data_IF_058004408590
#
_entry.id   IF_058004408590
#
_cell.length_a   1.000
_cell.length_b   1.000
_cell.length_c   1.000
_cell.angle_alpha   90.00
_cell.angle_beta   90.00
_cell.angle_gamma   90.00
#
_symmetry.space_group_name_H-M   'P 1'
#
loop_
_entity.id
_entity.type
_entity.pdbx_description
1 polymer ?
#
# COMPACT_ATOMS: atom_id res chain seq x y z
N UNK A 1 -29.11 7.49 15.23
CA UNK A 1 -28.61 6.27 16.55
C UNK A 1 -27.77 5.71 15.58
N UNK A 2 -26.49 5.77 16.22
CA UNK A 2 -25.04 4.94 16.03
C UNK A 2 -25.77 3.39 16.31
N UNK A 3 -25.43 2.14 15.39
CA UNK A 3 -25.43 0.98 15.86
C UNK A 3 -24.22 1.10 16.41
N UNK A 4 -24.01 0.65 17.41
CA UNK A 4 -22.88 -0.31 18.27
C UNK A 4 -22.95 -2.03 17.14
N UNK A 5 -22.63 -1.64 15.90
CA UNK A 5 -22.84 -3.13 15.36
C UNK A 5 -21.26 -4.25 16.51
N UNK A 6 -21.79 -5.28 17.39
CA UNK A 6 -20.85 -6.39 17.68
C UNK A 6 -19.89 -6.33 16.69
N UNK A 7 -18.52 -6.65 17.31
CA UNK A 7 -17.53 -7.43 16.04
C UNK A 7 -17.82 -8.60 15.62
N UNK A 8 -18.32 -9.23 14.37
CA UNK A 8 -18.08 -10.27 14.14
C UNK A 8 -17.10 -11.20 14.20
N UNK A 9 -16.91 -12.39 15.08
CA UNK A 9 -16.01 -13.01 15.72
C UNK A 9 -15.28 -13.49 14.24
N UNK A 10 -14.46 -13.37 14.16
CA UNK A 10 -13.50 -13.72 13.27
C UNK A 10 -12.61 -15.16 13.50
N UNK A 11 -13.14 -15.95 12.35
CA UNK A 11 -12.46 -17.27 12.88
C UNK A 11 -10.63 -17.23 13.27
N UNK A 12 -10.49 -18.29 14.45
CA UNK A 12 -8.73 -18.08 14.84
C UNK A 12 -8.12 -18.71 13.74
N UNK A 13 -7.39 -18.09 13.45
CA UNK A 13 -6.62 -18.80 12.14
C UNK A 13 -5.11 -17.97 11.74
N UNK A 14 -4.09 -19.02 12.31
CA UNK A 14 -3.23 -18.44 12.04
C UNK A 14 -2.86 -17.06 10.80
N UNK A 15 -1.13 -16.15 11.81
CA UNK A 15 -1.23 -15.10 10.71
C UNK A 15 0.48 -15.65 10.37
N UNK A 16 0.60 -15.23 9.42
CA UNK A 16 1.99 -15.39 8.77
C UNK A 16 2.50 -14.21 8.92
N UNK A 17 3.52 -13.76 9.70
CA UNK A 17 4.23 -12.41 9.74
C UNK A 17 5.75 -12.89 9.08
N UNK A 18 5.98 -11.78 7.97
CA UNK A 18 7.52 -11.89 7.46
C UNK A 18 7.75 -10.57 7.74
N UNK A 19 9.35 -10.75 8.30
CA UNK A 19 9.55 -9.49 8.60
C UNK A 19 11.02 -9.52 7.60
N UNK A 20 11.76 -8.37 7.03
CA UNK A 20 12.72 -8.08 5.84
C UNK A 20 13.71 -7.94 6.31
N UNK A 21 14.53 -8.59 6.28
CA UNK A 21 16.44 -9.03 6.27
C UNK A 21 17.00 -9.32 5.24
N UNK A 22 18.43 -7.91 4.92
CA UNK A 22 19.37 -8.57 3.65
C UNK A 22 20.26 -9.73 4.41
N UNK A 23 20.09 -10.19 5.93
CA UNK A 23 20.88 -11.25 6.32
C UNK A 23 20.07 -12.20 5.40
N UNK A 24 18.94 -12.43 4.59
CA UNK A 24 18.33 -13.92 4.78
C UNK A 24 18.24 -13.79 3.00
N UNK A 25 18.46 -15.10 2.73
CA UNK A 25 19.02 -15.65 1.59
C UNK A 25 17.66 -15.50 0.69
N UNK A 26 16.22 -15.60 0.89
CA UNK A 26 15.01 -15.04 0.79
C UNK A 26 14.96 -13.22 1.01
N UNK A 27 15.90 -12.97 1.37
CA UNK A 27 15.31 -11.26 2.33
C UNK A 27 14.24 -11.22 3.10
N UNK A 28 13.72 -12.24 3.47
CA UNK A 28 13.04 -11.96 4.94
C UNK A 28 13.22 -13.45 5.73
N UNK A 29 12.84 -12.95 7.32
CA UNK A 29 12.63 -14.24 7.72
C UNK A 29 10.87 -14.42 8.53
N UNK A 30 10.59 -15.85 8.72
CA UNK A 30 9.21 -15.86 8.22
C UNK A 30 8.53 -16.81 9.91
N UNK A 31 7.49 -16.25 10.41
CA UNK A 31 6.94 -16.68 11.52
C UNK A 31 5.87 -16.90 11.39
N UNK A 32 5.26 -18.11 11.85
CA UNK A 32 3.57 -18.22 12.00
C UNK A 32 2.97 -17.74 13.40
N UNK A 33 2.56 -17.00 13.84
CA UNK A 33 2.26 -16.87 15.05
C UNK A 33 0.15 -17.02 14.85
N UNK A 34 0.23 -18.01 15.97
CA UNK A 34 -0.96 -18.88 16.23
C UNK A 34 -2.07 -17.82 17.35
N UNK A 35 -1.17 -16.97 18.68
CA UNK A 35 -1.94 -16.76 19.50
C UNK A 35 -1.11 -15.57 20.23
N UNK A 36 -1.80 -15.42 21.38
CA UNK A 36 -1.10 -14.56 22.26
C UNK A 36 0.41 -14.55 22.84
N UNK A 37 0.55 -15.99 23.32
CA UNK A 37 2.06 -16.30 23.48
C UNK A 37 3.19 -16.80 22.87
N UNK A 38 2.98 -16.08 21.30
CA UNK A 38 4.00 -16.19 20.54
C UNK A 38 5.00 -15.02 20.43
N UNK A 39 4.58 -13.91 21.34
CA UNK A 39 5.31 -12.62 21.58
C UNK A 39 7.01 -12.64 22.21
N UNK A 40 6.89 -14.08 22.69
CA UNK A 40 8.72 -14.01 22.59
C UNK A 40 9.43 -14.50 21.55
N UNK A 41 8.64 -15.38 20.63
CA UNK A 41 9.35 -16.00 19.61
C UNK A 41 9.30 -14.71 18.75
N UNK A 42 8.53 -14.00 18.56
CA UNK A 42 8.45 -12.65 17.63
C UNK A 42 9.81 -11.85 17.99
N UNK A 43 9.59 -11.47 19.34
CA UNK A 43 10.39 -10.79 19.69
C UNK A 43 12.12 -11.40 19.63
N UNK A 44 12.26 -13.00 19.45
CA UNK A 44 13.37 -13.32 19.17
C UNK A 44 13.73 -12.43 17.81
N UNK A 45 12.44 -13.20 16.91
CA UNK A 45 13.00 -12.86 15.28
C UNK A 45 12.97 -11.67 14.95
N UNK A 46 12.34 -10.45 15.60
CA UNK A 46 12.57 -8.45 15.38
C UNK A 46 14.44 -8.66 15.74
N UNK A 47 14.77 -9.07 17.24
CA UNK A 47 16.31 -9.14 17.34
C UNK A 47 17.15 -9.02 16.60
N UNK A 48 16.91 -10.70 16.16
CA UNK A 48 18.15 -11.04 14.70
C UNK A 48 18.00 -10.23 13.97
N UNK A 49 16.74 -9.80 13.40
CA UNK A 49 17.00 -9.09 11.86
C UNK A 49 17.52 -7.31 12.73
N UNK A 50 17.14 -7.18 13.65
CA UNK A 50 17.91 -5.47 13.88
C UNK A 50 19.82 -6.09 14.19
N UNK A 51 20.26 -6.94 15.23
CA UNK A 51 21.18 -7.30 15.11
C UNK A 51 22.23 -7.77 13.69
N UNK A 52 21.33 -8.26 12.74
CA UNK A 52 22.27 -8.20 11.63
C UNK A 52 21.85 -7.04 10.83
N UNK A 53 21.52 -6.04 11.12
CA UNK A 53 21.72 -5.01 10.20
C UNK A 53 20.92 -3.63 11.34
N UNK A 54 21.23 -2.99 12.15
CA UNK A 54 21.09 -2.19 13.15
C UNK A 54 20.37 -0.98 12.54
N UNK A 55 20.64 -0.43 11.24
CA UNK A 55 20.41 0.88 10.80
C UNK A 55 19.12 0.93 9.88
N UNK A 56 18.77 -0.54 9.64
CA UNK A 56 17.73 -0.69 8.66
C UNK A 56 16.86 -0.51 9.06
N UNK A 57 15.47 0.09 8.40
CA UNK A 57 14.34 -0.04 9.36
C UNK A 57 13.08 -1.09 8.80
N UNK A 58 12.41 -1.78 10.05
CA UNK A 58 12.26 -2.65 9.85
C UNK A 58 10.58 -2.86 9.04
N UNK A 59 10.77 -3.36 7.82
CA UNK A 59 9.20 -4.24 7.27
C UNK A 59 8.61 -5.19 7.95
N UNK A 60 7.81 -5.46 8.26
CA UNK A 60 6.83 -6.45 8.30
C UNK A 60 5.81 -6.60 7.47
N UNK A 61 5.25 -7.89 7.15
CA UNK A 61 3.96 -7.87 6.23
C UNK A 61 3.31 -9.07 7.16
N UNK A 62 2.16 -9.11 7.66
CA UNK A 62 1.08 -9.85 8.00
C UNK A 62 -0.10 -10.38 6.57
N UNK A 63 -0.27 -11.65 6.75
CA UNK A 63 -1.37 -11.95 5.64
C UNK A 63 -2.54 -11.59 6.52
N UNK A 64 -3.21 -11.61 7.54
CA UNK A 64 -4.18 -10.92 8.36
C UNK A 64 -3.85 -10.61 9.54
N UNK A 65 -5.36 -10.03 10.43
CA UNK A 65 -4.91 -9.07 11.21
C UNK A 65 -6.33 -10.49 12.58
N UNK A 66 -6.02 -10.34 13.70
CA UNK A 66 -6.53 -10.73 14.68
C UNK A 66 -6.71 -10.07 16.02
N UNK A 67 -7.28 -9.66 16.84
CA UNK A 67 -7.17 -8.95 17.88
C UNK A 67 -6.24 -9.34 18.96
N UNK A 68 -5.86 -10.52 18.81
CA UNK A 68 -4.90 -11.16 20.00
C UNK A 68 -3.29 -10.61 19.34
N UNK A 69 -2.92 -10.72 17.62
CA UNK A 69 -1.98 -10.13 17.55
C UNK A 69 -1.36 -8.64 17.93
N UNK A 70 -2.16 -7.60 18.52
CA UNK A 70 -1.36 -6.65 19.02
C UNK A 70 -0.59 -6.94 20.54
N UNK A 71 -0.97 -8.36 20.83
CA UNK A 71 -0.41 -8.65 22.20
C UNK A 71 1.23 -9.33 21.70
N UNK A 72 1.09 -9.98 20.65
CA UNK A 72 2.65 -10.02 20.08
C UNK A 72 3.18 -8.83 19.47
N UNK A 73 2.55 -7.95 18.89
CA UNK A 73 3.05 -6.61 18.43
C UNK A 73 3.78 -5.72 19.20
N UNK A 74 2.78 -5.53 19.98
CA UNK A 74 3.29 -4.92 21.68
C UNK A 74 4.33 -4.96 22.21
N UNK A 75 5.54 -6.29 22.26
CA UNK A 75 6.25 -6.88 22.46
C UNK A 75 7.31 -6.00 22.01
N UNK A 76 7.75 -5.48 20.60
CA UNK A 76 8.90 -5.23 20.16
C UNK A 76 8.29 -3.44 19.92
N UNK A 77 7.14 -3.15 19.42
CA UNK A 77 6.70 -1.64 19.06
C UNK A 77 5.35 -1.30 19.82
N UNK A 78 5.80 0.46 19.83
CA UNK A 78 5.15 1.08 20.70
C UNK A 78 3.45 0.87 20.40
N UNK A 79 2.49 0.79 21.22
CA UNK A 79 1.39 0.10 20.98
C UNK A 79 0.48 1.68 21.94
N UNK A 80 0.67 2.70 21.82
CA UNK A 80 -0.12 3.88 22.01
C UNK A 80 -1.23 4.54 21.51
N UNK A 81 -1.68 3.49 19.94
CA UNK A 81 -3.00 3.71 19.33
C UNK A 81 -3.27 2.32 18.68
N UNK A 82 -4.71 2.28 19.00
CA UNK A 82 -6.09 1.09 18.73
C UNK A 82 -5.99 1.10 16.91
N UNK A 83 -5.19 1.93 16.43
CA UNK A 83 -5.76 2.32 14.77
C UNK A 83 -5.54 1.32 13.86
N UNK A 84 -4.15 -0.34 14.12
CA UNK A 84 -4.22 -1.41 13.47
C UNK A 84 -5.48 -2.27 12.89
N UNK A 85 -6.89 -2.48 14.26
CA UNK A 85 -8.16 -3.06 14.40
C UNK A 85 -8.39 -2.09 13.04
N UNK A 86 -9.15 -0.67 12.86
CA UNK A 86 -9.48 0.29 12.30
C UNK A 86 -8.88 -0.34 10.95
N UNK A 87 -7.56 -0.13 10.40
CA UNK A 87 -6.88 0.02 9.40
C UNK A 87 -6.88 -1.38 8.84
N UNK A 88 -7.33 -2.70 9.11
CA UNK A 88 -7.37 -3.83 9.53
C UNK A 88 -8.93 -4.26 8.13
N UNK A 89 -9.69 -3.83 9.45
CA UNK A 89 -11.16 -3.70 9.10
C UNK A 89 -11.01 -3.15 7.34
N UNK A 90 -10.62 -1.83 7.55
CA UNK A 90 -10.28 -1.21 6.61
C UNK A 90 -10.12 -1.99 5.46
N UNK A 91 -8.97 -2.70 5.01
CA UNK A 91 -8.10 -2.91 4.27
C UNK A 91 -8.93 -4.08 3.69
N UNK A 92 -9.24 -4.79 4.06
CA UNK A 92 -10.96 -5.64 3.97
C UNK A 92 -12.23 -5.23 3.66
N UNK A 93 -12.76 -4.29 3.96
CA UNK A 93 -13.79 -4.41 3.86
C UNK A 93 -14.46 -2.72 3.63
N UNK A 94 -13.71 -1.86 3.26
CA UNK A 94 -13.68 -0.06 2.97
C UNK A 94 -14.03 0.28 1.92
N UNK A 95 -15.07 0.40 1.18
CA UNK A 95 -15.25 0.85 -0.01
C UNK A 95 -15.12 2.28 -0.16
N UNK A 96 -14.43 2.92 0.93
CA UNK A 96 -13.88 4.13 0.94
C UNK A 96 -12.71 4.56 1.71
N UNK A 97 -11.41 4.72 1.15
CA UNK A 97 -10.24 5.05 2.14
C UNK A 97 -10.03 6.14 2.53
N UNK A 98 -10.25 5.77 4.20
CA UNK A 98 -9.98 7.13 5.14
C UNK A 98 -8.42 7.02 5.90
N UNK A 99 -8.27 8.04 5.44
CA UNK A 99 -6.64 8.53 6.70
C UNK A 99 -7.53 8.51 7.69
N UNK A 100 -6.85 7.95 9.06
CA UNK A 100 -7.26 7.80 10.23
C UNK A 100 -7.68 9.40 10.95
N UNK A 101 -8.24 10.54 10.02
CA UNK A 101 -8.37 11.79 11.00
C UNK A 101 -8.65 11.56 12.44
N UNK A 102 -8.82 10.70 13.00
CA UNK A 102 -8.88 10.86 14.20
C UNK A 102 -8.71 11.08 15.52
N UNK A 103 -7.09 11.40 15.24
CA UNK A 103 -6.29 11.81 16.27
C UNK A 103 -5.00 12.93 15.86
N UNK A 104 -5.82 13.68 15.34
CA UNK A 104 -4.59 14.84 14.77
C UNK A 104 -5.03 16.21 15.14
N UNK A 105 -6.38 17.02 16.26
CA UNK A 105 -6.48 18.03 16.96
C UNK A 105 -6.14 17.85 18.42
N UNK A 106 -6.16 17.17 18.65
CA UNK A 106 -6.42 17.10 20.32
C UNK A 106 -5.48 17.16 20.94
N UNK A 107 -4.28 16.30 20.54
CA UNK A 107 -2.84 16.20 21.46
C UNK A 107 -2.23 17.35 20.32
N UNK A 108 -1.52 18.54 21.26
CA UNK A 108 -0.59 19.49 20.66
C UNK A 108 0.70 18.90 21.07
N UNK A 109 0.75 17.71 20.84
CA UNK A 109 2.14 17.14 21.58
C UNK A 109 3.00 16.61 20.56
N UNK A 110 3.92 16.59 20.25
CA UNK A 110 5.15 16.08 19.23
C UNK A 110 5.27 14.56 19.92
N UNK A 111 4.57 13.92 20.02
CA UNK A 111 5.16 12.40 19.83
C UNK A 111 5.05 12.15 18.39
N UNK A 112 6.33 11.02 18.16
CA UNK A 112 6.02 10.68 16.92
C UNK A 112 5.07 9.64 16.70
N UNK A 113 3.70 9.73 15.50
CA UNK A 113 2.94 9.61 16.02
C UNK A 113 2.76 8.29 14.48
N UNK A 114 2.08 7.16 14.80
CA UNK A 114 2.05 5.94 13.79
C UNK A 114 1.27 6.79 12.99
N UNK A 115 1.55 6.46 11.33
CA UNK A 115 0.32 6.68 10.39
C UNK A 115 -0.17 5.44 10.14
N UNK A 116 -1.12 5.47 9.33
CA UNK A 116 -1.97 4.40 8.45
C UNK A 116 -2.72 4.89 7.21
N UNK A 117 -2.06 4.29 6.43
CA UNK A 117 -2.58 4.10 4.93
C UNK A 117 -3.46 3.17 4.30
N UNK A 118 -4.33 3.30 3.45
CA UNK A 118 -4.31 2.16 2.42
C UNK A 118 -3.90 2.15 0.93
N UNK A 119 -3.59 1.48 0.57
CA UNK A 119 -3.14 1.67 -0.94
C UNK A 119 -4.48 0.23 -1.79
N UNK A 120 -4.75 0.99 -3.12
CA UNK A 120 -5.36 0.06 -4.20
C UNK A 120 -5.33 0.20 -4.98
N UNK A 121 -4.62 -0.83 -5.83
CA UNK A 121 -4.05 -1.23 -6.70
C UNK A 121 -4.94 -1.98 -7.83
N UNK A 122 -4.72 -2.15 -8.76
CA UNK A 122 -5.40 -2.37 -10.50
C UNK A 122 -4.44 -2.77 -11.35
N UNK A 123 -4.28 -4.16 -11.47
CA UNK A 123 -3.92 -4.81 -12.53
C UNK A 123 -2.25 -5.73 -11.80
N UNK A 124 -2.16 -5.55 -10.94
CA UNK A 124 -1.19 -6.52 -10.04
C UNK A 124 -1.36 -7.89 -9.89
N UNK A 125 -2.81 -8.32 -10.10
CA UNK A 125 -2.40 -9.83 -10.46
C UNK A 125 -2.19 -10.21 -11.78
N UNK A 126 -2.95 -9.87 -12.70
CA UNK A 126 -2.76 -10.34 -14.59
C UNK A 126 -1.18 -9.56 -14.60
N UNK A 127 -0.44 -8.79 -14.08
CA UNK A 127 1.13 -8.94 -14.11
C UNK A 127 1.65 -9.90 -13.04
N UNK A 128 0.96 -10.28 -12.19
CA UNK A 128 1.90 -11.59 -10.82
C UNK A 128 1.89 -12.60 -11.72
N UNK A 129 0.44 -13.17 -12.66
CA UNK A 129 0.27 -14.45 -13.07
C UNK A 129 1.56 -14.45 -14.18
N UNK A 130 1.69 -13.60 -15.12
CA UNK A 130 2.78 -13.42 -16.26
C UNK A 130 3.95 -13.88 -15.48
N UNK A 131 4.10 -12.82 -14.79
CA UNK A 131 5.82 -12.67 -13.99
C UNK A 131 6.10 -13.85 -13.23
N UNK A 132 5.26 -14.88 -13.00
CA UNK A 132 5.40 -16.01 -12.43
C UNK A 132 5.36 -17.24 -13.12
N UNK A 133 4.64 -17.19 -14.16
CA UNK A 133 4.23 -17.95 -15.18
C UNK A 133 3.09 -19.43 -14.90
N UNK A 134 2.46 -18.31 -13.83
CA UNK A 134 0.77 -18.96 -14.00
C UNK A 134 -0.23 -18.47 -14.79
N UNK A 135 -1.35 -19.10 -14.98
CA UNK A 135 -2.42 -18.78 -15.44
C UNK A 135 -2.98 -18.08 -14.77
N UNK A 136 -3.39 -17.01 -15.28
CA UNK A 136 -4.61 -16.19 -14.36
C UNK A 136 -5.55 -17.13 -14.70
N UNK A 137 -6.20 -16.86 -12.76
CA UNK A 137 -7.57 -17.82 -12.79
C UNK A 137 -8.42 -16.93 -13.94
N UNK A 138 -9.51 -17.89 -14.75
CA UNK A 138 -10.51 -18.03 -15.26
C UNK A 138 -11.57 -17.21 -15.47
N UNK A 139 -10.84 -15.31 -15.41
CA UNK A 139 -12.11 -14.58 -15.47
C UNK A 139 -13.29 -15.11 -16.37
N UNK A 140 -14.54 -15.07 -16.22
CA UNK A 140 -15.44 -15.02 -17.61
C UNK A 140 -15.25 -13.71 -18.75
N UNK A 141 -16.32 -13.96 -19.62
CA UNK A 141 -15.69 -13.06 -20.81
C UNK A 141 -15.08 -11.31 -20.51
N UNK A 142 -15.65 -10.94 -19.20
CA UNK A 142 -15.06 -9.92 -18.91
C UNK A 142 -15.56 -9.89 -17.31
N UNK A 143 -14.09 -9.70 -16.78
CA UNK A 143 -13.83 -9.86 -15.43
C UNK A 143 -14.17 -8.17 -15.01
N UNK A 144 -15.08 -8.19 -13.69
CA UNK A 144 -14.96 -6.78 -13.00
C UNK A 144 -13.72 -6.04 -12.54
N UNK A 145 -13.17 -4.72 -12.49
CA UNK A 145 -12.02 -4.27 -11.91
C UNK A 145 -11.66 -5.04 -10.59
N UNK A 146 -12.55 -4.74 -9.76
CA UNK A 146 -12.49 -5.58 -8.50
C UNK A 146 -11.95 -7.05 -8.13
N UNK A 147 -12.29 -7.80 -8.86
CA UNK A 147 -11.13 -9.00 -9.31
C UNK A 147 -9.57 -8.74 -9.46
N UNK A 148 -9.51 -7.62 -9.88
CA UNK A 148 -7.98 -7.16 -9.85
C UNK A 148 -7.57 -6.71 -9.24
N UNK A 149 -8.17 -6.40 -7.74
CA UNK A 149 -8.15 -5.11 -6.87
C UNK A 149 -6.85 -6.04 -6.02
N UNK A 150 -5.48 -5.21 -5.55
CA UNK A 150 -4.76 -5.56 -4.60
C UNK A 150 -4.70 -4.57 -3.50
N UNK A 151 -5.09 -4.90 -2.32
CA UNK A 151 -5.10 -3.77 -1.53
C UNK A 151 -4.13 -4.05 -0.46
N UNK A 152 -3.55 -3.35 0.00
CA UNK A 152 -2.58 -3.18 1.17
C UNK A 152 -2.95 -2.10 2.47
N UNK A 153 -3.50 -2.37 3.55
CA UNK A 153 -3.33 -1.92 4.44
C UNK A 153 -1.90 -1.40 5.11
N UNK A 154 -1.40 -0.22 5.42
CA UNK A 154 -0.06 0.33 5.66
C UNK A 154 -0.38 0.98 7.00
N UNK A 155 0.76 0.32 7.87
CA UNK A 155 1.08 1.50 9.54
C UNK A 155 2.37 1.64 9.35
N UNK A 156 2.96 2.98 9.47
CA UNK A 156 4.56 3.55 9.53
C UNK A 156 4.47 3.88 10.55
N UNK A 157 5.67 3.95 11.55
CA UNK A 157 5.84 4.87 12.60
C UNK A 157 7.65 4.84 12.54
N UNK A 158 8.12 6.35 12.19
CA UNK A 158 9.48 6.77 12.06
C UNK A 158 10.39 6.50 13.42
N UNK A 159 9.67 6.16 14.38
CA UNK A 159 10.03 5.82 16.04
C UNK A 159 9.55 4.94 16.83
N UNK A 160 9.49 3.53 16.06
CA UNK A 160 8.28 2.99 16.65
C UNK A 160 9.42 1.18 17.29
N UNK A 161 10.38 0.82 17.06
CA UNK A 161 11.22 -0.16 17.62
C UNK A 161 11.37 -0.34 19.05
N UNK A 162 10.68 -0.30 20.32
CA UNK A 162 10.85 0.04 21.45
C UNK A 162 12.34 -0.38 22.16
N UNK A 163 12.10 -1.68 21.48
CA UNK A 163 13.26 -2.87 23.19
C UNK A 163 14.33 -2.86 22.33
N UNK A 164 14.69 -2.72 20.93
CA UNK A 164 15.88 -2.43 20.16
C UNK A 164 16.67 -1.17 19.71
N UNK A 165 15.76 -0.49 18.98
CA UNK A 165 16.18 1.36 19.26
C UNK A 165 14.95 1.97 18.55
N UNK A 166 14.84 2.73 19.90
CA UNK A 166 13.43 4.12 19.11
C UNK A 166 13.65 4.31 17.84
N UNK A 167 14.77 4.96 17.85
CA UNK A 167 14.89 5.73 16.49
C UNK A 167 14.66 4.93 15.30
N UNK A 168 14.35 3.39 15.03
CA UNK A 168 14.04 2.56 14.30
C UNK A 168 12.79 3.06 13.49
N UNK A 169 12.98 3.22 12.26
CA UNK A 169 11.72 2.72 11.76
C UNK A 169 11.05 1.84 11.63
N UNK A 170 9.59 1.70 11.90
CA UNK A 170 8.91 0.30 11.84
C UNK A 170 7.38 0.40 10.50
N UNK A 171 7.43 -0.37 9.65
CA UNK A 171 6.26 -0.23 8.70
C UNK A 171 5.75 -1.49 8.65
N UNK A 172 4.14 -2.07 8.68
CA UNK A 172 3.68 -2.93 9.10
C UNK A 172 2.42 -3.16 7.95
N UNK A 173 2.93 -4.01 6.84
CA UNK A 173 1.57 -3.96 5.77
C UNK A 173 0.86 -5.44 6.17
N UNK A 174 -0.55 -5.02 6.01
CA UNK A 174 -0.91 -6.23 5.99
C UNK A 174 -1.76 -6.70 4.55
N UNK A 175 -1.90 -7.67 4.46
CA UNK A 175 -2.23 -8.20 3.37
C UNK A 175 -3.48 -8.99 3.27
N UNK A 176 -4.05 -9.63 2.20
CA UNK A 176 -5.70 -10.64 2.22
C UNK A 176 -4.63 -12.05 2.25
N UNK A 177 -5.25 -12.98 2.74
CA UNK A 177 -4.67 -14.41 2.96
C UNK A 177 -4.65 -15.13 1.43
N UNK A 178 -4.13 -14.17 0.02
CA UNK A 178 -4.27 -14.39 -0.86
C UNK A 178 -3.06 -15.37 -2.00
N UNK A 179 -3.00 -16.38 -2.66
CA UNK A 179 -1.57 -16.73 -3.27
C UNK A 179 -0.69 -15.19 -4.14
N UNK A 180 -1.65 -14.61 -4.99
CA UNK A 180 -1.32 -13.05 -4.81
C UNK A 180 -0.45 -12.23 -4.28
N UNK A 181 -1.21 -12.04 -3.23
CA UNK A 181 -0.78 -11.62 -2.05
C UNK A 181 0.64 -11.64 -1.54
N UNK A 182 0.74 -13.04 -1.07
CA UNK A 182 1.55 -14.01 -0.40
C UNK A 182 2.63 -13.31 -1.68
N UNK A 183 2.91 -14.12 -3.12
CA UNK A 183 3.84 -13.74 -3.95
C UNK A 183 4.18 -12.74 -3.60
N UNK A 184 3.40 -11.60 -4.11
CA UNK A 184 3.95 -10.00 -3.98
C UNK A 184 4.96 -10.10 -2.47
N UNK A 185 3.92 -10.61 -1.52
CA UNK A 185 4.86 -9.39 -0.53
C UNK A 185 6.02 -10.58 -0.21
N UNK A 186 6.27 -11.63 -1.01
CA UNK A 186 7.74 -12.56 -0.57
C UNK A 186 8.59 -12.59 -1.48
N UNK A 187 8.15 -12.12 -2.90
CA UNK A 187 8.61 -12.27 -3.82
C UNK A 187 9.62 -10.93 -4.71
N UNK A 188 8.42 -9.75 -4.53
CA UNK A 188 8.45 -8.21 -4.81
C UNK A 188 8.82 -7.33 -3.72
N UNK A 189 7.99 -7.28 -2.80
CA UNK A 189 7.80 -5.87 -2.23
C UNK A 189 9.94 -6.45 -1.23
N UNK A 190 9.57 -7.41 -0.85
CA UNK A 190 11.36 -7.35 0.28
C UNK A 190 12.64 -6.76 -1.38
N UNK A 191 12.35 -7.66 -1.98
CA UNK A 191 13.70 -7.36 -3.05
C UNK A 191 13.81 -5.74 -3.48
N UNK A 192 12.66 -5.44 -3.85
CA UNK A 192 12.30 -3.92 -3.91
C UNK A 192 12.69 -2.82 -3.19
N UNK A 193 12.35 -2.58 -2.30
CA UNK A 193 12.73 -1.96 -0.90
C UNK A 193 14.42 -2.27 -0.89
N UNK A 194 14.51 -3.54 -0.45
CA UNK A 194 16.61 -3.93 -0.72
C UNK A 194 17.05 -3.32 -1.68
N UNK A 195 16.66 -2.80 -2.90
CA UNK A 195 17.49 -1.97 -3.92
C UNK A 195 17.01 -1.07 -4.39
N UNK A 196 16.88 -0.10 -3.29
CA UNK A 196 16.38 1.03 -2.94
C UNK A 196 17.20 2.00 -2.40
N UNK A 197 18.29 2.69 -2.59
CA UNK A 197 19.56 2.99 -2.18
C UNK A 197 19.19 4.27 -1.03
N UNK A 198 18.10 4.58 -0.98
CA UNK A 198 17.65 5.16 0.07
C UNK A 198 16.43 4.22 1.43
N UNK A 199 16.74 3.68 0.51
CA UNK A 199 15.93 2.38 2.03
C UNK A 199 15.89 2.59 3.41
N UNK A 200 17.35 2.99 3.60
CA UNK A 200 18.13 3.32 4.92
C UNK A 200 18.48 4.89 5.66
N UNK A 201 18.06 5.91 5.00
CA UNK A 201 17.96 6.94 5.01
C UNK A 201 17.29 7.34 5.93
N UNK A 202 17.48 8.10 7.06
CA UNK A 202 16.73 8.93 8.15
C UNK A 202 16.13 9.65 7.70
N UNK A 203 14.59 9.69 8.34
CA UNK A 203 13.61 10.42 7.80
C UNK A 203 12.31 11.17 8.89
N UNK A 204 12.36 12.36 8.66
CA UNK A 204 10.88 12.85 9.51
C UNK A 204 9.79 11.70 9.12
N UNK A 205 8.77 12.00 10.10
CA UNK A 205 7.70 11.00 10.17
C UNK A 205 6.62 10.79 8.84
N UNK A 206 6.69 12.44 8.42
CA UNK A 206 6.01 12.79 7.55
C UNK A 206 6.87 12.58 6.22
N UNK A 207 8.29 12.31 6.02
CA UNK A 207 8.96 12.20 5.23
C UNK A 207 9.12 10.28 4.66
N UNK A 208 9.03 9.95 6.18
CA UNK A 208 8.89 8.22 6.21
C UNK A 208 7.67 7.49 5.40
N UNK A 209 6.78 8.20 5.88
CA UNK A 209 5.35 7.90 5.43
C UNK A 209 4.76 8.34 3.97
N UNK A 210 5.61 9.56 3.42
CA UNK A 210 5.41 9.87 1.98
C UNK A 210 6.54 8.57 1.28
N UNK A 211 7.62 8.59 2.02
CA UNK A 211 8.61 7.38 0.97
C UNK A 211 7.96 6.43 0.67
N UNK A 212 7.36 5.63 2.38
CA UNK A 212 6.66 4.20 1.79
C UNK A 212 5.83 4.52 0.81
N UNK A 213 4.87 5.33 1.08
CA UNK A 213 4.04 5.73 -0.15
C UNK A 213 4.42 5.52 -1.24
N UNK A 214 4.90 6.26 -1.82
CA UNK A 214 5.86 6.57 -3.39
C UNK A 214 6.45 4.83 -3.40
N UNK A 215 7.09 4.10 -2.65
CA UNK A 215 7.79 2.88 -3.06
C UNK A 215 6.58 1.72 -3.65
N UNK A 216 5.77 1.87 -2.38
CA UNK A 216 4.84 1.22 -2.76
C UNK A 216 3.79 1.33 -4.09
N UNK A 217 3.62 2.82 -4.13
CA UNK A 217 3.20 3.24 -5.30
C UNK A 217 3.62 2.87 -6.48
N UNK A 218 4.48 3.13 -7.04
CA UNK A 218 5.78 2.57 -7.58
C UNK A 218 5.71 1.42 -8.09
N UNK A 219 5.95 0.47 -6.64
CA UNK A 219 5.99 -1.10 -7.13
C UNK A 219 4.91 -1.45 -7.91
N UNK A 220 3.88 -1.10 -7.76
CA UNK A 220 2.24 -1.86 -7.74
C UNK A 220 1.45 -0.85 -8.86
N UNK A 221 1.82 0.07 -8.73
CA UNK A 221 0.49 1.61 -10.34
C UNK A 221 1.54 1.48 -10.85
N UNK A 222 1.20 1.43 -12.40
CA UNK A 222 1.69 2.33 -13.49
C UNK A 222 0.48 2.27 -14.26
N UNK A 223 0.29 3.39 -14.10
CA UNK A 223 -1.04 4.38 -14.84
C UNK A 223 -1.05 4.52 -16.63
N UNK A 224 0.13 5.18 -17.08
CA UNK A 224 0.86 4.84 -18.40
C UNK A 224 0.54 3.42 -18.93
N UNK A 225 1.13 2.30 -18.69
CA UNK A 225 1.11 0.77 -18.99
C UNK A 225 -0.60 0.84 -18.87
N UNK A 226 -1.56 0.96 -18.02
CA UNK A 226 -2.81 0.94 -17.70
C UNK A 226 -3.51 1.73 -18.59
N UNK A 227 -3.67 2.62 -19.17
CA UNK A 227 -3.92 3.60 -20.23
C UNK A 227 -4.09 3.25 -21.49
N UNK A 228 -1.96 2.16 -21.51
CA UNK A 228 -1.98 1.49 -22.72
C UNK A 228 -2.75 0.62 -23.55
N UNK A 229 -2.67 0.05 -22.18
CA UNK A 229 -3.80 -1.44 -22.90
C UNK A 229 -5.29 -1.00 -22.98
N UNK A 230 -5.29 -0.39 -22.04
CA UNK A 230 -7.09 -0.09 -22.20
C UNK A 230 -7.48 0.91 -23.49
N UNK A 231 -6.65 1.27 -23.93
CA UNK A 231 -6.32 2.45 -25.43
C UNK A 231 -6.57 1.56 -26.46
N UNK A 232 -5.74 -0.09 -26.27
CA UNK A 232 -5.27 -1.10 -26.92
C UNK A 232 -6.68 -1.79 -27.32
N UNK A 233 -7.86 -2.22 -26.49
CA UNK A 233 -9.03 -2.75 -26.29
C UNK A 233 -9.58 -1.77 -26.59
N UNK A 234 -9.76 -0.72 -26.34
CA UNK A 234 -11.01 0.30 -27.01
C UNK A 234 -10.90 0.17 -28.22
N UNK A 235 -9.70 0.04 -29.20
CA UNK A 235 -9.12 0.61 -30.41
C UNK A 235 -9.44 -0.91 -31.05
N UNK A 236 -9.07 -1.82 -30.80
CA UNK A 236 -9.68 -3.35 -30.53
C UNK A 236 -11.50 -3.31 -31.04
N UNK A 237 -12.12 -2.82 -29.88
CA UNK A 237 -13.44 -2.94 -30.02
C UNK A 237 -13.72 -1.96 -31.05
N UNK A 238 -13.54 -0.78 -31.60
CA UNK A 238 -13.80 0.05 -32.47
C UNK A 238 -14.03 -0.81 -33.49
N UNK A 239 -12.78 -1.10 -33.75
CA UNK A 239 -12.18 -2.10 -35.52
C UNK A 239 -13.04 -2.66 -35.43
N UNK A 240 -12.98 -3.85 -34.25
CA UNK A 240 -14.47 -4.61 -34.62
C UNK A 240 -15.85 -3.95 -34.97
N UNK A 241 -16.23 -3.23 -34.02
CA UNK A 241 -17.55 -1.99 -34.59
C UNK A 241 -17.89 -1.87 -36.45
N UNK A 242 -16.59 -0.70 -36.70
CA UNK A 242 -15.90 -0.94 -37.74
C UNK A 242 -16.53 -1.77 -38.72
N UNK A 243 -15.55 -3.10 -38.62
CA UNK A 243 -15.33 -4.03 -39.26
C UNK A 243 -16.57 -5.05 -39.53
N UNK A 244 -17.11 -5.02 -38.63
CA UNK A 244 -18.34 -5.92 -38.77
C UNK A 244 -18.10 -7.46 -38.53
N UNK A 245 -16.81 -7.79 -37.39
CA UNK A 245 -16.48 -8.91 -38.17
C UNK A 245 -17.31 -9.70 -36.53
N UNK A 246 -17.97 -9.31 -35.44
CA UNK A 246 -18.90 -9.95 -35.07
C UNK A 246 -20.33 -9.45 -34.56
N UNK A 247 -21.28 -10.48 -34.51
CA UNK A 247 -22.17 -10.10 -34.06
C UNK A 247 -22.33 -8.72 -33.46
N UNK A 248 -23.97 -7.35 -33.86
CA UNK A 248 -23.91 -6.87 -33.22
C UNK A 248 -24.08 -6.55 -31.84
N UNK A 249 -24.91 -7.74 -31.24
CA UNK A 249 -25.27 -7.73 -29.94
C UNK A 249 -23.65 -7.33 -29.13
N UNK A 250 -22.67 -8.46 -29.41
CA UNK A 250 -21.41 -8.86 -28.76
C UNK A 250 -20.59 -7.52 -28.95
N UNK A 251 -20.61 -6.33 -30.76
CA UNK A 251 -20.03 -5.26 -30.54
C UNK A 251 -20.39 -4.36 -29.27
N UNK A 252 -21.68 -4.21 -29.40
CA UNK A 252 -22.66 -3.15 -28.93
C UNK A 252 -22.09 -3.49 -27.16
N UNK A 253 -21.85 -4.67 -26.70
CA UNK A 253 -21.71 -5.09 -25.33
C UNK A 253 -20.50 -4.96 -24.71
N UNK A 254 -19.56 -5.01 -25.44
CA UNK A 254 -18.28 -4.74 -25.58
C UNK A 254 -17.73 -3.20 -25.56
N UNK A 255 -18.23 -3.16 -26.48
CA UNK A 255 -18.26 -1.12 -26.14
C UNK A 255 -18.91 -0.58 -24.89
N UNK A 256 -19.69 -1.19 -24.61
CA UNK A 256 -20.51 -0.80 -23.55
C UNK A 256 -19.57 -1.34 -21.89
N UNK A 257 -18.88 -2.10 -22.04
CA UNK A 257 -18.01 -2.71 -20.88
C UNK A 257 -16.58 -2.10 -20.53
N UNK A 258 -16.10 -1.60 -21.99
CA UNK A 258 -14.79 -0.90 -21.95
C UNK A 258 -15.35 0.62 -21.49
N UNK A 259 -16.41 0.98 -21.83
CA UNK A 259 -16.87 2.62 -21.23
C UNK A 259 -17.48 2.21 -19.66
N UNK A 260 -17.39 1.17 -19.14
CA UNK A 260 -17.87 0.90 -17.95
C UNK A 260 -16.74 0.80 -17.04
N UNK A 261 -15.84 -0.03 -17.85
CA UNK A 261 -14.22 0.08 -17.44
C UNK A 261 -13.45 1.32 -17.19
N UNK A 262 -14.13 2.16 -18.09
CA UNK A 262 -12.83 3.92 -17.92
C UNK A 262 -13.61 4.61 -16.86
N UNK A 263 -14.86 4.63 -16.35
CA UNK A 263 -15.49 4.89 -15.34
C UNK A 263 -15.34 4.11 -13.12
N UNK A 264 -15.00 2.92 -13.94
CA UNK A 264 -14.06 2.43 -12.89
C UNK A 264 -12.39 2.51 -12.38
N UNK A 265 -11.67 2.49 -13.73
CA UNK A 265 -10.45 3.77 -13.35
C UNK A 265 -10.33 4.81 -12.76
N UNK A 266 -11.31 5.91 -13.84
CA UNK A 266 -11.43 6.99 -12.73
C UNK A 266 -11.67 7.17 -11.66
N UNK A 267 -12.46 6.19 -11.28
CA UNK A 267 -12.53 6.15 -9.53
C UNK A 267 -11.03 5.65 -8.79
N UNK A 268 -10.68 4.52 -9.50
CA UNK A 268 -9.41 4.40 -8.83
C UNK A 268 -8.31 5.45 -8.99
N UNK A 269 -8.34 6.19 -9.89
CA UNK A 269 -7.50 7.18 -10.05
C UNK A 269 -7.82 8.95 -9.26
N UNK A 270 -8.70 9.01 -9.27
CA UNK A 270 -9.30 9.99 -8.21
C UNK A 270 -8.45 9.66 -6.55
N UNK A 271 -8.86 8.22 -6.55
CA UNK A 271 -8.60 7.77 -5.39
C UNK A 271 -7.15 7.84 -5.01
N UNK A 272 -6.72 7.55 -6.15
CA UNK A 272 -4.89 8.08 -5.72
C UNK A 272 -4.31 9.60 -5.72
N UNK A 273 -4.83 9.91 -6.57
CA UNK A 273 -5.19 11.77 -6.46
C UNK A 273 -5.23 12.55 -4.95
N UNK A 274 -6.45 11.92 -4.58
CA UNK A 274 -6.63 12.08 -3.45
C UNK A 274 -5.78 11.76 -2.15
N UNK A 275 -4.76 10.41 -1.86
CA UNK A 275 -4.14 10.20 -1.24
C UNK A 275 -2.45 10.81 -1.09
N UNK A 276 -1.95 11.42 -2.66
CA UNK A 276 -0.94 12.09 -2.90
C UNK A 276 -1.89 13.66 -2.41
N UNK A 277 -2.18 14.02 -2.77
CA UNK A 277 -3.16 15.44 -1.85
C UNK A 277 -3.05 15.73 -0.78
N UNK A 278 -3.42 14.29 -0.32
CA UNK A 278 -3.30 14.55 1.40
C UNK A 278 -1.61 14.55 1.93
N UNK A 279 -1.02 13.63 1.10
CA UNK A 279 0.41 13.22 1.54
C UNK A 279 1.26 14.60 1.02
N UNK A 280 0.69 15.37 0.22
CA UNK A 280 1.05 16.80 -0.43
C UNK A 280 1.13 18.01 0.77
N UNK A 281 0.18 17.82 1.55
CA UNK A 281 0.05 19.07 3.06
C UNK A 281 0.58 18.74 4.14
N UNK A 282 1.52 17.15 3.97
CA UNK A 282 2.81 16.93 5.25
C UNK A 282 4.02 17.79 4.62
N UNK A 283 4.02 18.39 3.71
CA UNK A 283 5.22 19.36 2.92
C UNK A 283 5.17 20.59 3.94
N UNK A 284 6.44 20.50 5.02
CA UNK A 284 6.53 21.48 5.34
C UNK A 284 6.68 23.13 5.02
N UNK A 285 5.98 24.14 5.83
CA UNK A 285 5.53 25.27 5.25
C UNK A 285 7.13 26.16 5.14
N UNK A 286 7.11 26.98 3.95
CA UNK A 286 8.25 27.78 4.25
C UNK A 286 8.75 28.51 5.13
N UNK A 287 7.89 28.76 6.25
CA UNK A 287 8.21 29.63 6.92
C UNK A 287 8.76 28.79 8.41
N UNK A 288 8.22 27.42 8.51
CA UNK A 288 9.11 27.03 9.29
C UNK A 288 10.89 26.01 8.52
N UNK A 289 10.81 26.56 7.79
CA UNK A 289 12.41 26.40 7.18
C UNK A 289 13.16 27.48 7.49
N UNK A 290 13.08 28.58 7.54
CA UNK A 290 13.44 29.65 8.18
C UNK A 290 14.25 29.72 9.59
N UNK A 291 12.86 28.87 10.81
CA UNK A 291 13.40 28.59 11.90
C UNK A 291 14.43 27.39 12.54
N UNK A 292 14.40 26.42 11.38
CA UNK A 292 15.14 25.33 11.47
C UNK A 292 16.53 25.37 11.18
N UNK A 293 17.03 25.99 10.49
CA UNK A 293 18.41 25.93 9.54
C UNK A 293 19.38 26.05 10.42
N UNK A 294 19.37 25.91 11.75
CA UNK A 294 20.38 25.99 12.95
C UNK A 294 21.03 24.43 13.47
N UNK A 295 20.25 23.56 12.92
CA UNK A 295 20.11 21.88 13.30
C UNK A 295 20.09 20.88 12.82
N UNK A 296 21.32 20.73 12.11
CA UNK A 296 21.72 20.00 11.37
C UNK A 296 21.04 19.40 10.04
N UNK A 297 21.81 19.95 8.97
CA UNK A 297 22.13 18.70 7.66
C UNK A 297 20.85 17.63 7.39
N UNK A 298 19.39 18.61 7.52
CA UNK A 298 18.16 18.04 6.38
C UNK A 298 18.71 18.78 5.00
N UNK A 299 19.32 17.79 4.31
CA UNK A 299 19.38 17.66 2.75
C UNK A 299 17.59 17.81 2.61
N UNK A 300 17.57 18.42 2.08
CA UNK A 300 15.88 18.92 1.04
C UNK A 300 15.47 17.42 0.54
N UNK A 301 15.37 16.01 0.71
CA UNK A 301 14.85 14.73 0.95
C UNK A 301 13.91 14.83 -0.59
N UNK A 302 14.29 14.27 -1.27
CA UNK A 302 13.42 14.63 -2.83
C UNK A 302 12.33 13.95 -2.79
N UNK A 303 11.55 12.99 -1.59
CA UNK A 303 10.39 12.68 -1.59
C UNK A 303 9.71 13.90 -1.64
N UNK A 304 9.57 14.65 -0.97
CA UNK A 304 8.22 15.63 -2.07
C UNK A 304 8.47 16.59 -3.55
N UNK A 305 9.18 15.97 -3.58
CA UNK A 305 9.73 16.56 -5.03
C UNK A 305 9.09 15.26 -6.04
N UNK A 306 9.62 14.07 -5.72
CA UNK A 306 8.80 13.08 -6.80
C UNK A 306 7.23 12.64 -6.06
N UNK A 307 7.11 13.24 -4.92
CA UNK A 307 5.39 13.47 -4.34
C UNK A 307 4.52 14.49 -5.77
N UNK A 308 5.86 15.66 -5.72
CA UNK A 308 4.80 16.56 -6.46
C UNK A 308 4.79 16.29 -8.02
N UNK A 309 5.56 15.14 -8.55
CA UNK A 309 5.76 14.74 -9.59
C UNK A 309 4.59 13.56 -10.44
N UNK A 310 4.47 12.86 -9.19
CA UNK A 310 3.70 12.12 -8.98
C UNK A 310 2.08 12.53 -9.26
N UNK A 311 2.08 14.18 -8.60
CA UNK A 311 0.89 14.79 -9.08
C UNK A 311 0.44 14.70 -10.65
N UNK A 312 1.99 15.24 -11.20
CA UNK A 312 1.58 15.83 -12.21
C UNK A 312 1.08 14.34 -13.01
N UNK A 313 1.95 13.71 -12.85
CA UNK A 313 1.57 12.10 -13.89
C UNK A 313 0.04 11.50 -13.60
N UNK A 314 -0.39 11.66 -12.16
CA UNK A 314 -1.59 11.45 -12.21
C UNK A 314 -2.79 12.70 -12.78
N UNK A 315 -2.60 14.06 -12.80
CA UNK A 315 -3.53 14.43 -13.62
C UNK A 315 -3.52 14.51 -14.97
N UNK A 316 -2.63 14.09 -15.73
CA UNK A 316 -2.10 13.63 -16.79
C UNK A 316 -2.80 12.60 -17.12
N UNK A 317 -2.92 11.42 -16.40
CA UNK A 317 -3.71 9.88 -16.08
C UNK A 317 -5.19 10.72 -16.68
N UNK A 318 -5.71 11.45 -15.63
CA UNK A 318 -7.16 11.81 -15.77
C UNK A 318 -7.57 12.68 -16.89
N UNK A 319 -6.11 13.49 -17.51
CA UNK A 319 -6.39 14.07 -18.80
C UNK A 319 -7.12 13.02 -19.79
N UNK A 320 -5.92 12.10 -19.81
CA UNK A 320 -5.98 10.90 -21.00
C UNK A 320 -7.12 9.67 -20.95
N UNK A 321 -7.50 9.61 -19.37
CA UNK A 321 -8.73 8.94 -19.17
C UNK A 321 -10.20 9.52 -19.72
N UNK A 322 -10.27 10.69 -19.33
CA UNK A 322 -11.35 11.81 -19.78
C UNK A 322 -11.45 11.55 -21.15
N UNK A 323 -10.30 12.09 -22.01
CA UNK A 323 -10.34 12.04 -23.41
C UNK A 323 -10.71 11.06 -24.03
N UNK A 324 -10.52 9.39 -23.94
CA UNK A 324 -10.71 8.29 -24.28
C UNK A 324 -11.84 8.07 -23.63
N UNK A 325 -12.67 8.31 -22.93
CA UNK A 325 -14.30 8.19 -22.03
C UNK A 325 -15.19 9.08 -23.55
N UNK A 326 -14.81 10.41 -23.94
CA UNK A 326 -15.28 11.22 -24.50
C UNK A 326 -15.41 10.88 -25.74
N UNK A 327 -14.41 10.36 -26.57
CA UNK A 327 -14.20 9.58 -27.80
C UNK A 327 -14.63 8.03 -27.96
#
# INVERSE_FOLDING_TARGET
RRLKHRPREFPEYPIDIRVGSRSSPDQYLYLRVTGPNDDQRFEGLIRRVVENNPDDPIVLIANAYQPWLEHVLQRCFDNVWSDRQELNREAHFADTLKFPENTYRRLQKKLALPWTFIVDYVNVPDVFYWSFHERPVEHGDTPPVDSYRFRLGVWTCSKGAYVYNRRLPVTMLFTQPTDVSHNVATQILFPFLYSDHDYNTPRSDEQYVSYIFLRLFDLLSDWENVIREFEGHLAAAEKNSRDAYAPVKFRTRTMHHQIDRIYELLLYLRFHSNCVKKLSKLKPDDKDKDNQSTQSGDDDDPVFSELDDLTEELDQADYELNALKER
#
